data_IF_998615214278
#
_entry.id   IF_998615214278
#
_cell.length_a   1.000
_cell.length_b   1.000
_cell.length_c   1.000
_cell.angle_alpha   90.00
_cell.angle_beta   90.00
_cell.angle_gamma   90.00
#
_symmetry.space_group_name_H-M   'P 1'
#
loop_
_entity.id
_entity.type
_entity.pdbx_description
1 polymer ?
#
# COMPACT_ATOMS: atom_id res chain seq x y z
N UNK A 1 22.92 51.46 9.96
CA UNK A 1 21.66 50.19 9.78
C UNK A 1 21.87 49.30 9.40
N UNK A 2 23.10 48.91 9.56
CA UNK A 2 23.80 47.53 8.59
C UNK A 2 23.50 46.47 9.39
N UNK A 3 23.68 46.55 10.81
CA UNK A 3 23.51 45.55 11.61
C UNK A 3 22.28 44.86 12.52
N UNK A 4 21.28 45.72 12.18
CA UNK A 4 20.05 45.35 12.48
C UNK A 4 19.46 44.07 11.44
N UNK A 5 19.75 44.74 10.12
CA UNK A 5 19.39 43.89 8.76
C UNK A 5 20.02 42.91 8.54
N UNK A 6 21.56 42.81 9.13
CA UNK A 6 22.13 41.70 9.49
C UNK A 6 21.18 40.51 9.94
N UNK A 7 20.86 41.17 11.53
CA UNK A 7 20.11 40.13 12.49
C UNK A 7 18.83 40.17 12.44
N UNK A 8 18.36 40.54 11.40
CA UNK A 8 16.73 40.51 10.79
C UNK A 8 16.60 39.21 9.49
N UNK A 9 17.81 39.12 9.01
CA UNK A 9 18.20 37.95 7.74
C UNK A 9 18.56 36.62 8.49
N UNK A 10 19.43 36.56 9.53
CA UNK A 10 19.29 35.16 10.06
C UNK A 10 18.32 34.90 10.76
N UNK A 11 17.25 35.83 11.49
CA UNK A 11 16.56 35.08 12.33
C UNK A 11 15.55 35.10 11.10
N UNK A 12 15.12 35.68 9.86
CA UNK A 12 14.11 35.42 8.92
C UNK A 12 14.66 34.22 8.25
N UNK A 13 15.54 33.73 7.80
CA UNK A 13 16.59 32.63 7.20
C UNK A 13 16.31 31.19 8.16
N UNK A 14 16.29 31.58 9.96
CA UNK A 14 16.35 30.59 10.45
C UNK A 14 14.71 30.10 10.90
N UNK A 15 13.80 30.86 10.72
CA UNK A 15 12.58 30.65 10.88
C UNK A 15 12.23 29.78 9.48
N UNK A 16 12.79 30.22 8.52
CA UNK A 16 12.27 29.69 6.78
C UNK A 16 12.81 28.12 6.81
N UNK A 17 13.81 28.02 7.77
CA UNK A 17 14.66 26.74 7.58
C UNK A 17 13.97 25.62 8.49
N UNK A 18 13.48 26.32 9.52
CA UNK A 18 12.31 25.73 10.72
C UNK A 18 10.97 25.54 9.97
N UNK A 19 10.75 26.37 9.43
CA UNK A 19 9.05 26.09 8.70
C UNK A 19 8.99 24.46 7.68
N UNK A 20 10.87 24.59 6.49
CA UNK A 20 11.08 23.90 5.70
C UNK A 20 11.13 22.61 6.39
N UNK A 21 11.78 22.42 7.40
CA UNK A 21 12.37 21.07 8.19
C UNK A 21 10.90 21.31 9.14
N UNK A 22 9.98 21.59 9.51
CA UNK A 22 8.64 21.25 9.70
C UNK A 22 7.94 20.32 8.72
N UNK A 23 7.53 21.38 8.04
CA UNK A 23 6.52 20.60 6.59
C UNK A 23 7.36 19.30 6.09
N UNK A 24 8.62 19.13 5.81
CA UNK A 24 9.21 17.85 5.81
C UNK A 24 9.34 16.91 6.50
N UNK A 25 8.78 17.17 7.61
CA UNK A 25 9.16 15.74 8.87
C UNK A 25 7.55 15.61 8.68
N UNK A 26 6.57 16.51 8.49
CA UNK A 26 5.27 16.44 8.62
C UNK A 26 4.68 15.41 7.33
N UNK A 27 5.50 15.89 6.18
CA UNK A 27 4.71 14.89 4.59
C UNK A 27 5.85 13.60 5.29
N UNK A 28 7.41 13.34 5.57
CA UNK A 28 7.92 12.26 5.72
C UNK A 28 6.88 11.41 6.24
N UNK A 29 5.91 11.84 7.63
CA UNK A 29 5.32 10.97 8.55
C UNK A 29 4.03 10.89 7.72
N UNK A 30 3.83 11.39 7.44
CA UNK A 30 2.14 10.96 6.75
C UNK A 30 2.66 9.65 5.47
N UNK A 31 3.65 10.24 4.72
CA UNK A 31 3.94 8.40 3.65
C UNK A 31 4.12 7.75 4.15
N UNK A 32 5.15 7.44 5.07
CA UNK A 32 5.16 6.71 6.35
C UNK A 32 4.14 5.77 7.05
N UNK A 33 3.16 6.60 7.74
CA UNK A 33 1.91 6.09 8.02
C UNK A 33 1.05 5.26 6.58
N UNK A 34 1.20 6.04 5.13
CA UNK A 34 0.82 5.06 3.91
C UNK A 34 1.49 3.77 4.02
N UNK A 35 2.75 4.12 4.12
CA UNK A 35 4.01 2.21 3.78
C UNK A 35 3.67 1.66 4.86
N UNK A 36 3.15 1.87 6.20
CA UNK A 36 2.99 0.91 7.32
C UNK A 36 1.68 0.07 6.96
N UNK A 37 0.81 1.19 6.43
CA UNK A 37 -0.61 0.39 5.97
C UNK A 37 -0.97 -0.21 4.44
N UNK A 38 0.49 0.04 4.00
CA UNK A 38 0.57 -1.14 2.47
C UNK A 38 1.55 -2.17 3.12
N UNK A 39 1.90 -2.23 4.41
CA UNK A 39 2.90 -3.54 4.46
C UNK A 39 2.07 -4.24 5.28
N UNK A 40 0.59 -3.51 5.81
CA UNK A 40 -0.14 -4.44 6.39
C UNK A 40 -1.16 -5.26 5.86
N UNK A 41 -1.37 -4.26 4.99
CA UNK A 41 -2.21 -4.83 3.76
C UNK A 41 -2.26 -6.27 2.63
N UNK A 42 -0.74 -5.57 1.98
CA UNK A 42 0.09 -6.36 1.01
C UNK A 42 0.48 -7.58 2.28
N UNK A 43 0.12 -7.57 3.49
CA UNK A 43 0.78 -8.61 3.99
C UNK A 43 -0.58 -9.63 3.85
N UNK A 44 -1.72 -9.29 4.41
CA UNK A 44 -2.84 -10.05 4.19
C UNK A 44 -2.86 -10.68 2.74
N UNK A 45 -2.58 -9.41 1.40
CA UNK A 45 -2.84 -9.88 0.36
C UNK A 45 -2.10 -11.45 0.05
N UNK A 46 -0.66 -11.13 0.32
CA UNK A 46 0.35 -12.13 0.76
C UNK A 46 0.03 -13.87 0.78
N UNK A 47 -0.77 -13.17 2.37
CA UNK A 47 -1.57 -14.66 3.17
C UNK A 47 -2.69 -15.17 2.36
N UNK A 48 -3.52 -14.32 2.03
CA UNK A 48 -4.56 -14.98 0.80
C UNK A 48 -4.22 -15.84 -0.16
N UNK A 49 -3.36 -15.22 -1.26
CA UNK A 49 -2.70 -15.89 -2.20
C UNK A 49 -1.95 -17.02 -1.78
N UNK A 50 -1.23 -17.10 -0.45
CA UNK A 50 -0.77 -18.36 -0.55
C UNK A 50 -1.83 -19.28 -0.09
N UNK A 51 -3.11 -19.54 0.54
CA UNK A 51 -4.09 -19.94 1.35
C UNK A 51 -4.79 -20.69 -0.27
N UNK A 52 -4.92 -19.87 -0.99
CA UNK A 52 -5.38 -19.74 -2.58
C UNK A 52 -4.40 -21.17 -3.40
N UNK A 53 -3.12 -20.86 -3.31
CA UNK A 53 -2.19 -21.32 -3.88
C UNK A 53 -2.35 -22.87 -3.46
N UNK A 54 -2.60 -23.02 -2.28
CA UNK A 54 -2.19 -24.37 -1.25
C UNK A 54 -3.76 -25.04 -1.83
N UNK A 55 -5.14 -24.04 -1.81
CA UNK A 55 -6.29 -25.33 -2.58
C UNK A 55 -6.17 -25.56 -3.98
N UNK A 56 -5.57 -24.41 -4.51
CA UNK A 56 -5.13 -24.79 -6.47
C UNK A 56 -4.67 -25.77 -6.46
N UNK A 57 -3.55 -26.12 -5.38
CA UNK A 57 -2.47 -27.38 -5.28
C UNK A 57 -3.08 -28.53 -5.07
N UNK A 58 -3.69 -28.48 -4.06
CA UNK A 58 -5.19 -29.70 -3.92
C UNK A 58 -5.95 -30.44 -4.95
N UNK A 59 -6.16 -28.84 -4.99
CA UNK A 59 -7.32 -29.53 -6.52
C UNK A 59 -6.82 -29.35 -8.01
N UNK A 60 -5.64 -29.68 -8.32
CA UNK A 60 -4.53 -29.81 -9.64
C UNK A 60 -4.96 -28.44 -10.32
N UNK A 61 -5.17 -27.27 -9.88
CA UNK A 61 -5.25 -25.87 -10.95
C UNK A 61 -4.25 -25.61 -10.86
N UNK A 62 -4.09 -24.54 -12.45
CA UNK A 62 -3.26 -23.75 -12.44
C UNK A 62 -2.51 -23.13 -11.47
N UNK A 63 -1.29 -22.69 -11.28
CA UNK A 63 -0.79 -22.50 -9.71
C UNK A 63 0.02 -21.28 -10.33
N UNK A 64 0.40 -20.97 -11.42
CA UNK A 64 1.71 -19.90 -12.14
C UNK A 64 1.08 -18.82 -11.81
N UNK A 65 -0.07 -18.07 -12.38
CA UNK A 65 -1.08 -17.03 -11.59
C UNK A 65 -0.60 -16.52 -10.56
N UNK A 66 -1.08 -17.49 -9.46
CA UNK A 66 -0.81 -17.34 -7.93
C UNK A 66 0.66 -17.10 -7.24
N UNK A 67 1.36 -18.05 -7.92
CA UNK A 67 3.10 -17.43 -7.95
C UNK A 67 3.21 -16.65 -8.59
N UNK A 68 3.03 -15.77 -9.68
CA UNK A 68 3.25 -14.65 -10.37
C UNK A 68 2.97 -13.35 -9.21
N UNK A 69 1.55 -13.05 -8.75
CA UNK A 69 1.28 -12.28 -8.24
C UNK A 69 1.56 -12.16 -6.46
N UNK A 70 1.62 -13.27 -6.08
CA UNK A 70 2.54 -13.53 -5.04
C UNK A 70 4.03 -12.80 -4.79
N UNK A 71 4.58 -13.13 -5.95
CA UNK A 71 6.33 -12.88 -6.22
C UNK A 71 5.89 -10.98 -6.62
N UNK A 72 4.79 -10.56 -7.03
CA UNK A 72 4.79 -9.32 -7.30
C UNK A 72 4.34 -8.72 -6.08
N UNK A 73 3.66 -9.20 -5.10
CA UNK A 73 3.34 -8.71 -4.00
C UNK A 73 4.79 -8.43 -2.98
N UNK A 74 5.22 -9.71 -2.60
CA UNK A 74 6.57 -9.88 -2.24
C UNK A 74 7.30 -9.04 -2.26
N UNK A 75 7.62 -8.05 -3.81
CA UNK A 75 8.73 -7.65 -4.05
C UNK A 75 8.00 -6.12 -3.99
N UNK A 76 7.15 -5.97 -3.93
CA UNK A 76 6.77 -4.07 -3.12
C UNK A 76 6.17 -4.36 -1.93
N UNK A 77 6.75 -5.66 -0.95
CA UNK A 77 6.21 -5.28 0.06
C UNK A 77 7.03 -4.27 0.88
N UNK A 78 8.51 -4.05 0.83
CA UNK A 78 9.25 -3.67 1.85
C UNK A 78 10.37 -3.03 0.58
N UNK A 79 9.31 -1.99 0.05
CA UNK A 79 10.16 -0.39 -0.64
C UNK A 79 10.12 0.60 0.07
N UNK A 80 11.20 1.22 -0.20
CA UNK A 80 11.76 2.83 0.03
C UNK A 80 10.70 3.25 -0.27
N UNK A 81 9.96 4.60 0.54
CA UNK A 81 9.02 5.48 0.06
C UNK A 81 9.38 6.27 -0.92
N UNK A 82 10.39 6.41 -1.50
CA UNK A 82 10.81 7.37 -2.90
C UNK A 82 10.51 6.25 -3.77
N UNK A 83 10.19 4.95 -3.65
CA UNK A 83 10.36 4.17 -4.80
C UNK A 83 8.77 3.60 -4.85
N UNK A 84 7.74 4.18 -3.49
CA UNK A 84 6.60 3.77 -3.62
C UNK A 84 6.20 4.64 -4.33
N UNK A 85 6.36 6.20 -4.24
CA UNK A 85 5.94 7.02 -4.81
C UNK A 85 6.15 7.26 -5.90
N UNK A 86 7.35 6.75 -6.52
CA UNK A 86 7.77 6.92 -7.96
C UNK A 86 7.00 5.79 -8.85
N UNK A 87 6.43 4.45 -8.21
CA UNK A 87 6.16 3.29 -8.72
C UNK A 87 5.10 3.32 -8.29
N UNK A 88 3.72 3.94 -7.89
CA UNK A 88 2.70 3.85 -7.49
C UNK A 88 2.01 3.95 -7.99
N UNK A 89 1.59 4.09 -9.13
CA UNK A 89 0.54 4.32 -10.09
C UNK A 89 0.61 2.79 -10.75
N UNK A 90 1.86 2.01 -10.97
CA UNK A 90 1.97 0.79 -11.98
C UNK A 90 1.82 -0.42 -10.25
N UNK A 91 2.04 -0.23 -9.18
CA UNK A 91 1.86 -1.39 -7.83
C UNK A 91 0.55 -1.43 -7.86
N UNK A 92 0.12 0.17 -7.63
CA UNK A 92 -1.29 -0.14 -7.22
C UNK A 92 -2.66 -0.24 -7.69
N UNK A 93 -2.41 -0.42 -9.48
CA UNK A 93 -3.57 -0.24 -10.27
C UNK A 93 -3.25 -1.81 -10.49
N UNK A 94 -1.54 -2.58 -10.91
CA UNK A 94 -1.84 -4.15 -10.82
C UNK A 94 -2.27 -4.47 -9.90
N UNK A 95 -2.23 -4.40 -8.38
CA UNK A 95 -2.53 -4.61 -7.20
C UNK A 95 -4.07 -4.88 -7.11
N UNK A 96 -4.50 -3.78 -7.47
CA UNK A 96 -5.84 -3.48 -7.31
C UNK A 96 -6.55 -4.47 -9.03
N UNK A 97 -6.06 -4.70 -10.02
CA UNK A 97 -6.28 -5.80 -10.87
C UNK A 97 -6.30 -7.29 -10.55
N UNK A 98 -5.55 -7.55 -9.39
CA UNK A 98 -5.01 -8.69 -9.12
C UNK A 98 -6.65 -9.06 -7.93
N UNK A 99 -6.86 -7.63 -7.08
CA UNK A 99 -7.79 -8.32 -5.89
C UNK A 99 -9.66 -8.31 -6.87
N UNK A 100 -9.17 -7.51 -8.14
CA UNK A 100 -10.82 -7.54 -8.35
C UNK A 100 -11.06 -8.71 -9.10
N UNK A 101 -10.17 -9.89 -9.63
CA UNK A 101 -10.50 -10.60 -10.24
C UNK A 101 -9.97 -12.00 -8.82
N UNK A 102 -9.92 -11.67 -8.09
CA UNK A 102 -9.86 -13.25 -7.24
C UNK A 102 -10.93 -13.82 -6.44
N UNK A 103 -11.93 -12.92 -6.50
CA UNK A 103 -13.21 -13.76 -5.97
C UNK A 103 -13.35 -14.56 -7.35
N UNK A 104 -13.42 -14.79 -8.52
CA UNK A 104 -13.66 -15.61 -9.76
C UNK A 104 -12.50 -16.51 -9.48
N UNK A 105 -11.35 -16.33 -9.45
CA UNK A 105 -10.08 -17.21 -9.35
C UNK A 105 -10.21 -18.26 -7.85
N UNK A 106 -10.90 -17.68 -7.14
CA UNK A 106 -11.70 -18.51 -5.45
C UNK A 106 -12.86 -19.06 -5.86
N UNK A 107 -13.45 -18.97 -7.12
CA UNK A 107 -14.69 -19.62 -7.45
C UNK A 107 -14.14 -21.19 -8.39
N UNK A 108 -13.30 -20.75 -9.45
CA UNK A 108 -12.33 -21.32 -10.18
C UNK A 108 -11.61 -22.63 -9.41
N UNK A 109 -10.97 -22.63 -8.09
CA UNK A 109 -10.69 -23.18 -7.52
C UNK A 109 -11.63 -24.36 -7.12
N UNK A 110 -12.22 -23.56 -6.27
CA UNK A 110 -14.01 -24.07 -5.32
C UNK A 110 -14.16 -25.50 -6.24
N UNK A 111 -14.54 -24.90 -7.55
CA UNK A 111 -15.07 -25.76 -8.49
C UNK A 111 -14.38 -27.05 -8.91
N UNK A 112 -13.30 -26.95 -8.78
CA UNK A 112 -11.80 -28.06 -9.21
C UNK A 112 -11.72 -29.07 -7.90
N UNK A 113 -12.00 -28.71 -6.56
CA UNK A 113 -12.06 -29.52 -5.47
C UNK A 113 -13.25 -30.68 -5.25
N UNK A 114 -14.44 -30.46 -5.71
CA UNK A 114 -15.96 -30.88 -5.66
C UNK A 114 -15.47 -32.12 -5.28
N UNK A 115 -14.40 -33.35 -5.41
CA UNK A 115 -14.46 -34.41 -5.13
C UNK A 115 -13.60 -34.88 -4.34
N UNK A 116 -12.76 -34.17 -3.15
CA UNK A 116 -11.81 -34.50 -2.97
C UNK A 116 -12.05 -33.92 -0.56
N UNK A 117 -11.09 -34.40 -0.43
CA UNK A 117 -10.79 -34.59 1.11
C UNK A 117 -10.89 -33.22 2.16
N UNK A 118 -12.14 -33.58 2.86
CA UNK A 118 -12.73 -32.20 3.36
C UNK A 118 -11.58 -31.68 4.68
N UNK A 119 -10.87 -32.20 5.07
CA UNK A 119 -10.27 -31.72 6.48
C UNK A 119 -9.07 -30.61 5.77
N UNK A 120 -8.39 -31.00 5.10
CA UNK A 120 -7.14 -29.91 4.77
C UNK A 120 -7.62 -28.49 3.72
N UNK A 121 -8.83 -28.90 2.91
CA UNK A 121 -9.64 -27.31 2.15
C UNK A 121 -10.67 -26.71 3.46
N UNK A 122 -10.67 -27.33 4.25
CA UNK A 122 -11.39 -26.60 4.97
C UNK A 122 -10.61 -25.41 5.57
N UNK A 123 -9.63 -25.73 6.22
CA UNK A 123 -8.99 -25.12 7.26
C UNK A 123 -7.74 -23.76 6.17
N UNK A 124 -7.92 -24.49 4.59
CA UNK A 124 -7.11 -23.07 3.64
C UNK A 124 -8.76 -22.05 3.11
N UNK A 125 -9.63 -22.41 3.24
CA UNK A 125 -10.77 -21.93 3.12
C UNK A 125 -11.05 -20.77 4.39
N UNK A 126 -11.18 -21.26 5.73
CA UNK A 126 -10.97 -20.69 6.90
C UNK A 126 -9.58 -19.18 6.93
N UNK A 127 -8.93 -20.16 6.80
CA UNK A 127 -7.47 -19.18 6.53
C UNK A 127 -7.50 -17.93 5.06
N UNK A 128 -8.04 -18.47 4.21
CA UNK A 128 -8.37 -17.69 3.11
C UNK A 128 -9.67 -16.31 3.69
N UNK A 129 -10.74 -16.35 4.17
CA UNK A 129 -12.04 -15.97 4.64
C UNK A 129 -11.16 -14.76 5.81
N UNK A 130 -10.42 -15.65 6.79
CA UNK A 130 -9.76 -14.84 7.67
C UNK A 130 -8.96 -13.57 7.33
N UNK A 131 -8.25 -13.92 6.94
CA UNK A 131 -6.85 -12.82 5.69
C UNK A 131 -8.11 -12.13 4.34
N UNK A 132 -9.06 -12.78 4.10
CA UNK A 132 -9.95 -11.23 3.62
C UNK A 132 -10.12 -10.62 4.54
N UNK A 133 -11.15 -10.76 5.77
CA UNK A 133 -11.50 -9.80 6.32
C UNK A 133 -10.71 -8.70 6.79
N UNK A 134 -9.57 -9.61 7.61
CA UNK A 134 -8.28 -8.81 8.05
C UNK A 134 -7.82 -7.56 6.51
N UNK A 135 -7.87 -7.45 5.37
CA UNK A 135 -7.63 -7.00 4.06
C UNK A 135 -8.51 -5.88 4.04
N UNK A 136 -10.26 -6.49 4.40
CA UNK A 136 -10.64 -5.24 3.97
C UNK A 136 -10.53 -4.52 5.21
N UNK A 137 -10.44 -4.71 6.34
CA UNK A 137 -10.44 -3.51 7.77
C UNK A 137 -8.74 -3.07 7.24
N UNK A 138 -7.65 -3.16 6.56
CA UNK A 138 -6.57 -2.77 6.29
C UNK A 138 -6.63 -1.87 4.86
N UNK A 139 -7.63 -2.36 4.12
CA UNK A 139 -7.70 -1.90 3.21
C UNK A 139 -8.32 0.02 3.39
N UNK A 140 -9.37 0.14 4.05
CA UNK A 140 -9.92 1.37 4.60
C UNK A 140 -8.96 2.24 5.30
N UNK A 141 -7.89 1.33 6.40
CA UNK A 141 -6.68 2.06 6.83
C UNK A 141 -5.69 2.52 5.91
N UNK A 142 -5.88 2.23 4.40
CA UNK A 142 -4.81 2.64 3.36
C UNK A 142 -5.58 3.36 2.65
N UNK A 143 -6.57 3.36 2.22
CA UNK A 143 -7.11 4.75 1.46
C UNK A 143 -7.32 5.87 2.54
N UNK A 144 -7.56 5.69 3.87
CA UNK A 144 -7.72 6.79 4.88
C UNK A 144 -6.25 7.22 4.78
N UNK A 145 -5.20 6.76 4.93
CA UNK A 145 -4.14 7.08 4.92
C UNK A 145 -3.36 8.26 3.55
N UNK A 146 -3.85 7.26 2.08
CA UNK A 146 -3.28 7.73 1.24
C UNK A 146 -4.44 9.10 1.54
N UNK A 147 -5.71 9.33 1.16
CA UNK A 147 -6.57 10.49 1.14
C UNK A 147 -5.79 11.72 1.85
N UNK A 148 -5.17 11.48 3.27
CA UNK A 148 -4.92 12.22 4.35
C UNK A 148 -3.38 12.54 3.84
N UNK A 149 -2.46 12.12 3.25
CA UNK A 149 -1.28 12.29 2.79
C UNK A 149 -1.35 13.23 1.37
N UNK A 150 -2.74 12.92 0.63
CA UNK A 150 -2.98 13.92 -1.04
C UNK A 150 -3.32 15.19 -0.22
N UNK A 151 -4.41 15.17 0.51
CA UNK A 151 -4.94 16.11 1.02
C UNK A 151 -3.75 17.17 1.89
N UNK A 152 -3.18 16.37 2.57
CA UNK A 152 -1.72 17.58 3.29
C UNK A 152 -0.96 18.08 1.74
N UNK A 153 -0.52 17.45 1.10
CA UNK A 153 0.51 17.48 0.03
C UNK A 153 0.07 18.70 -0.71
N UNK A 154 -1.38 18.38 -1.07
CA UNK A 154 -1.84 19.48 -1.97
C UNK A 154 -2.14 20.93 -0.93
N UNK A 155 -1.71 21.08 -0.36
CA UNK A 155 -1.76 22.34 0.76
C UNK A 155 -0.14 23.50 0.39
N UNK A 156 -0.81 24.78 -0.03
CA UNK A 156 0.04 25.95 -0.20
C UNK A 156 1.57 25.78 0.14
N UNK A 157 1.57 25.61 2.01
CA UNK A 157 2.42 25.98 3.22
C UNK A 157 3.14 24.21 2.26
N UNK A 158 3.02 23.39 2.02
CA UNK A 158 4.03 21.89 1.80
C UNK A 158 4.46 21.87 0.01
N UNK A 159 4.00 23.14 -0.67
CA UNK A 159 4.18 22.87 -2.14
C UNK A 159 5.94 23.01 -2.14
N UNK A 160 6.54 23.55 -1.96
CA UNK A 160 7.94 23.64 -1.52
C UNK A 160 8.79 22.72 -1.56
N UNK A 161 8.30 21.86 -0.12
CA UNK A 161 9.02 20.94 0.14
C UNK A 161 8.47 19.34 -0.35
N UNK A 162 7.73 19.61 -1.15
CA UNK A 162 6.66 18.50 -1.70
C UNK A 162 7.94 18.50 -3.49
N UNK A 163 7.64 19.71 -3.85
CA UNK A 163 9.09 19.54 -5.41
C UNK A 163 10.27 19.36 -4.44
N UNK A 164 11.30 19.87 -3.63
CA UNK A 164 12.43 19.35 -3.08
C UNK A 164 12.79 18.30 -3.09
N UNK A 165 11.96 17.75 -2.32
CA UNK A 165 12.05 16.43 -1.60
C UNK A 165 11.27 15.05 -2.84
N UNK A 166 11.00 15.65 -3.41
CA UNK A 166 10.31 14.52 -4.55
C UNK A 166 9.23 13.77 -3.81
N UNK A 167 7.95 14.56 -3.22
CA UNK A 167 6.79 13.82 -2.65
C UNK A 167 5.97 14.28 -3.90
N UNK A 168 6.49 13.09 -4.34
CA UNK A 168 5.11 12.97 -5.67
C UNK A 168 3.64 12.14 -5.32
N UNK A 169 2.58 12.72 -5.92
CA UNK A 169 1.32 11.85 -5.72
C UNK A 169 1.18 10.34 -5.73
N UNK A 170 -0.13 10.18 -5.44
CA UNK A 170 -0.46 8.74 -5.44
C UNK A 170 -1.66 8.30 -5.93
N UNK A 171 -1.98 7.51 -6.64
CA UNK A 171 -3.19 7.24 -7.47
C UNK A 171 -4.26 6.79 -5.93
N UNK A 172 -5.33 7.63 -6.05
CA UNK A 172 -6.43 7.39 -4.99
C UNK A 172 -6.88 6.46 -5.50
N UNK A 173 -6.71 4.70 -5.05
CA UNK A 173 -7.49 3.12 -5.83
C UNK A 173 -8.20 3.24 -4.63
N UNK A 174 -9.48 2.59 -4.83
CA UNK A 174 -10.25 2.43 -3.68
C UNK A 174 -10.31 0.25 -3.55
N UNK A 175 -9.51 -0.19 -2.59
CA UNK A 175 -9.85 -1.55 -2.50
C UNK A 175 -11.35 -2.12 -2.01
N UNK A 176 -12.01 -1.27 -1.55
CA UNK A 176 -13.61 -1.25 -0.88
C UNK A 176 -14.33 -1.89 -1.34
N UNK A 177 -15.26 -3.19 -2.02
CA UNK A 177 -15.66 -3.65 -2.33
C UNK A 177 -17.11 -3.37 -2.03
#
# INVERSE_FOLDING_TARGET
MQPVAILFSVVFISVCFGAVLGAYCQLYYLIKTVLLSWVALSRHAIAKRQALLSLAALGGYPTARLSQEIAFLTQYHSISWKQFLKYGYDILFAFKEMEDTQRELLQEILDSLQDRGEREIIQSIEDFWANDNLFAFESTAYEQAVEKYLRYRSRPTFWLVSKIFCFLDLPAVSFSR
#
